data_IF_550562015725
#
_entry.id   IF_550562015725
#
_cell.length_a   1.000
_cell.length_b   1.000
_cell.length_c   1.000
_cell.angle_alpha   90.00
_cell.angle_beta   90.00
_cell.angle_gamma   90.00
#
_symmetry.space_group_name_H-M   'P 1'
#
loop_
_entity.id
_entity.type
_entity.pdbx_description
1 polymer ?
#
# COMPACT_ATOMS: atom_id res chain seq x y z
N UNK A 1 74.27 -48.02 -1.38
CA UNK A 1 75.08 -46.77 -1.99
C UNK A 1 73.87 -45.41 -1.87
N UNK A 2 74.83 -44.27 -0.96
CA UNK A 2 75.47 -43.11 -1.64
C UNK A 2 74.42 -42.44 -3.03
N UNK A 3 74.23 -41.41 -3.18
CA UNK A 3 74.45 -40.52 -2.71
C UNK A 3 74.08 -39.41 -3.55
N UNK A 4 73.76 -38.22 -3.50
CA UNK A 4 73.40 -36.81 -3.55
C UNK A 4 73.71 -36.47 -4.98
N UNK A 5 73.17 -35.41 -5.90
CA UNK A 5 73.33 -33.73 -5.81
C UNK A 5 71.79 -33.21 -6.19
N UNK A 6 70.99 -32.63 -5.82
CA UNK A 6 71.79 -30.59 -5.22
C UNK A 6 71.18 -29.74 -6.77
N UNK A 7 70.03 -29.21 -6.45
CA UNK A 7 69.41 -27.95 -7.08
C UNK A 7 68.24 -26.93 -6.17
N UNK A 8 68.75 -25.64 -5.83
CA UNK A 8 68.57 -24.88 -5.35
C UNK A 8 67.32 -24.03 -6.09
N UNK A 9 66.54 -23.72 -5.07
CA UNK A 9 65.32 -22.92 -6.14
C UNK A 9 64.37 -21.99 -5.05
N UNK A 10 64.96 -20.36 -4.66
CA UNK A 10 64.58 -19.42 -4.29
C UNK A 10 63.01 -19.31 -3.66
N UNK A 11 62.90 -18.73 -2.01
CA UNK A 11 61.82 -18.54 -1.77
C UNK A 11 61.65 -17.05 -2.06
N UNK A 12 60.40 -16.61 -2.14
CA UNK A 12 59.82 -15.39 -1.90
C UNK A 12 58.56 -15.24 -0.92
N UNK A 13 59.12 -14.85 -0.22
CA UNK A 13 57.96 -14.38 0.55
C UNK A 13 56.72 -12.83 0.38
N UNK A 14 55.86 -13.66 0.17
CA UNK A 14 54.25 -12.43 -0.38
C UNK A 14 54.13 -11.79 0.98
N UNK A 15 54.62 -10.51 1.03
CA UNK A 15 53.80 -9.43 2.09
C UNK A 15 52.52 -9.90 1.91
N UNK A 16 51.47 -9.78 3.16
CA UNK A 16 50.33 -8.92 3.42
C UNK A 16 50.12 -7.85 3.48
N UNK A 17 49.72 -7.20 2.62
CA UNK A 17 49.16 -6.41 2.42
C UNK A 17 47.80 -5.37 3.76
N UNK A 18 47.92 -4.68 4.63
CA UNK A 18 46.83 -4.33 5.22
C UNK A 18 45.76 -3.33 4.40
N UNK A 19 44.24 -4.38 4.53
CA UNK A 19 42.88 -3.61 3.73
C UNK A 19 42.94 -2.23 4.56
N UNK A 20 43.33 -1.12 4.07
CA UNK A 20 42.52 -0.10 4.34
C UNK A 20 41.16 0.36 4.18
N UNK A 21 40.13 0.79 5.72
CA UNK A 21 39.08 1.35 5.70
C UNK A 21 38.33 1.91 3.87
N UNK A 22 37.59 1.59 3.26
CA UNK A 22 37.08 2.74 2.31
C UNK A 22 36.21 3.76 3.15
N UNK A 23 36.65 5.52 3.36
CA UNK A 23 36.02 6.39 3.71
C UNK A 23 34.51 6.68 3.07
N UNK A 24 33.28 6.04 2.75
CA UNK A 24 32.57 6.91 1.90
C UNK A 24 32.14 8.60 1.91
N UNK A 25 32.68 9.25 1.41
CA UNK A 25 32.24 11.38 1.08
C UNK A 25 31.67 11.13 0.76
N UNK A 26 30.15 11.12 1.46
CA UNK A 26 28.92 11.96 1.00
C UNK A 26 29.17 13.40 0.30
N UNK A 27 29.25 13.28 -1.22
CA UNK A 27 29.46 14.42 -1.72
C UNK A 27 27.88 15.03 -2.29
N UNK A 28 27.42 16.01 -1.72
CA UNK A 28 26.50 16.57 -2.11
C UNK A 28 26.33 16.97 -3.73
N UNK A 29 25.08 16.53 -4.34
CA UNK A 29 24.81 16.97 -5.59
C UNK A 29 24.01 18.14 -5.40
N UNK A 30 24.58 19.60 -6.38
CA UNK A 30 24.24 20.50 -6.40
C UNK A 30 22.97 20.37 -7.77
N UNK A 31 22.17 20.79 -7.43
CA UNK A 31 21.20 21.37 -9.15
C UNK A 31 22.11 21.50 -10.11
N UNK A 32 22.36 21.04 -11.01
CA UNK A 32 22.63 21.18 -12.35
C UNK A 32 21.55 22.04 -13.19
N UNK A 33 21.89 23.32 -13.65
CA UNK A 33 20.99 24.42 -14.17
C UNK A 33 20.91 23.71 -15.64
N UNK A 34 19.44 23.24 -16.10
CA UNK A 34 19.16 23.32 -17.72
C UNK A 34 18.61 25.05 -17.64
N UNK A 35 20.02 25.53 -18.51
CA UNK A 35 19.69 26.60 -19.21
C UNK A 35 19.69 26.76 -20.69
N UNK A 36 19.11 27.71 -21.01
CA UNK A 36 19.25 27.65 -23.03
C UNK A 36 17.90 27.24 -23.75
N UNK A 37 17.15 28.09 -23.81
CA UNK A 37 16.17 28.49 -24.87
C UNK A 37 14.70 28.92 -24.80
N UNK A 38 14.85 30.17 -24.91
CA UNK A 38 13.97 30.96 -25.01
C UNK A 38 14.30 33.11 -25.05
N UNK A 39 15.17 33.49 -25.57
CA UNK A 39 15.47 34.42 -26.10
C UNK A 39 14.44 34.99 -27.15
N UNK A 40 13.43 35.39 -27.32
CA UNK A 40 12.45 36.31 -27.91
C UNK A 40 11.08 36.27 -27.50
N UNK A 41 10.96 38.07 -27.23
CA UNK A 41 9.51 38.54 -27.43
C UNK A 41 8.53 38.86 -26.07
N UNK A 42 9.31 39.65 -25.33
CA UNK A 42 8.93 40.64 -24.48
C UNK A 42 8.09 41.62 -25.10
N UNK A 43 7.01 41.62 -25.92
CA UNK A 43 6.61 43.05 -26.80
C UNK A 43 5.41 42.80 -27.59
N UNK A 44 4.04 42.04 -26.57
CA UNK A 44 2.69 42.70 -27.15
C UNK A 44 1.85 42.20 -26.28
N UNK A 45 1.90 42.79 -25.14
CA UNK A 45 0.81 42.83 -23.83
C UNK A 45 -0.11 43.99 -23.47
N UNK A 46 -0.66 43.97 -24.45
CA UNK A 46 -2.03 45.56 -25.46
C UNK A 46 -2.44 45.11 -26.19
N UNK A 47 -4.03 44.97 -26.05
CA UNK A 47 -4.91 44.68 -27.32
C UNK A 47 -5.20 43.46 -27.46
N UNK A 48 -5.71 42.74 -26.81
CA UNK A 48 -7.21 42.01 -27.41
C UNK A 48 -8.28 41.35 -25.98
N UNK A 49 -8.94 42.45 -25.44
CA UNK A 49 -9.97 42.40 -24.62
C UNK A 49 -11.28 42.99 -24.80
N UNK A 50 -11.56 42.81 -26.12
CA UNK A 50 -13.04 43.55 -25.99
C UNK A 50 -13.63 42.82 -27.16
N UNK A 51 -13.98 41.57 -27.53
CA UNK A 51 -14.81 41.08 -28.35
C UNK A 51 -15.46 39.86 -27.87
N UNK A 52 -16.95 39.76 -28.11
CA UNK A 52 -17.12 38.56 -27.26
C UNK A 52 -17.64 38.37 -26.21
N UNK A 53 -18.60 39.13 -25.61
CA UNK A 53 -19.62 39.23 -24.93
C UNK A 53 -20.86 38.12 -25.51
N UNK A 54 -21.59 36.95 -25.46
CA UNK A 54 -22.50 36.21 -26.44
C UNK A 54 -22.22 34.99 -26.72
N UNK A 55 -22.21 33.95 -26.18
CA UNK A 55 -23.23 32.97 -26.05
C UNK A 55 -22.44 31.91 -24.96
N UNK A 56 -23.81 31.76 -24.26
CA UNK A 56 -24.21 31.08 -22.49
C UNK A 56 -23.97 29.32 -23.30
N UNK A 57 -22.53 28.86 -23.02
CA UNK A 57 -22.48 27.08 -22.88
C UNK A 57 -22.11 26.70 -21.38
N UNK A 58 -22.70 26.88 -20.41
CA UNK A 58 -22.60 26.33 -19.15
C UNK A 58 -22.85 24.24 -19.58
N UNK A 59 -21.08 24.20 -19.58
CA UNK A 59 -21.09 22.75 -19.41
C UNK A 59 -21.17 22.07 -18.55
N UNK A 60 -22.55 21.07 -19.04
CA UNK A 60 -23.17 20.65 -18.01
C UNK A 60 -21.97 19.16 -17.58
N UNK A 61 -21.55 19.60 -16.50
CA UNK A 61 -20.92 18.30 -15.34
C UNK A 61 -21.55 17.04 -15.56
N UNK A 62 -21.45 16.26 -16.54
CA UNK A 62 -22.34 14.91 -16.59
C UNK A 62 -21.85 14.09 -15.06
N UNK A 63 -23.12 14.32 -14.36
CA UNK A 63 -22.91 13.31 -13.02
C UNK A 63 -23.54 11.85 -13.55
N UNK A 64 -21.91 11.32 -13.46
CA UNK A 64 -22.16 9.59 -14.07
C UNK A 64 -20.53 9.34 -13.45
N UNK A 65 -20.33 9.45 -11.89
CA UNK A 65 -19.51 8.69 -10.92
C UNK A 65 -20.15 7.34 -10.97
N UNK A 66 -19.62 6.35 -11.20
CA UNK A 66 -19.97 4.74 -10.44
C UNK A 66 -19.80 5.27 -9.39
N UNK A 67 -20.89 5.17 -8.27
CA UNK A 67 -21.42 5.12 -7.33
C UNK A 67 -20.78 3.75 -6.64
N UNK A 68 -19.94 3.87 -5.96
CA UNK A 68 -19.37 2.69 -5.47
C UNK A 68 -20.38 2.83 -4.19
N UNK A 69 -21.31 1.34 -4.43
CA UNK A 69 -21.88 1.18 -3.12
C UNK A 69 -20.94 0.29 -2.35
N UNK A 70 -20.46 1.35 -1.27
CA UNK A 70 -19.61 0.87 0.43
C UNK A 70 -20.81 0.81 0.87
N UNK A 71 -21.37 -0.46 0.31
CA UNK A 71 -22.22 -1.06 1.82
C UNK A 71 -21.63 -1.03 3.11
N UNK A 72 -22.36 -0.28 4.34
CA UNK A 72 -22.63 -0.40 5.81
C UNK A 72 -22.05 -1.70 6.22
N UNK A 73 -21.04 -2.41 5.79
CA UNK A 73 -20.44 -3.57 6.94
C UNK A 73 -19.96 -3.00 8.20
N UNK A 74 -21.14 -3.00 9.20
CA UNK A 74 -20.81 -3.30 10.38
C UNK A 74 -19.18 -4.01 10.90
N UNK A 75 -18.17 -2.94 11.10
CA UNK A 75 -16.82 -3.66 10.77
C UNK A 75 -16.14 -4.04 12.16
N UNK A 76 -17.32 -3.41 13.00
CA UNK A 76 -16.49 -3.44 14.34
C UNK A 76 -16.33 -4.79 15.22
N UNK A 77 -17.77 -5.97 14.41
CA UNK A 77 -17.44 -7.06 14.73
C UNK A 77 -16.48 -8.34 14.25
N UNK A 78 -15.71 -7.86 13.39
CA UNK A 78 -14.79 -9.10 13.12
C UNK A 78 -13.64 -9.27 13.85
N UNK A 79 -13.34 -8.36 14.86
CA UNK A 79 -12.00 -8.54 16.08
C UNK A 79 -12.78 -9.09 17.00
N UNK A 80 -13.27 -10.66 17.16
CA UNK A 80 -13.24 -11.19 17.51
C UNK A 80 -11.78 -11.87 18.24
N UNK A 81 -11.54 -11.15 19.02
CA UNK A 81 -10.47 -11.71 20.28
C UNK A 81 -10.42 -12.54 20.91
N UNK A 82 -10.38 -13.80 20.11
CA UNK A 82 -9.83 -15.28 21.16
C UNK A 82 -8.35 -15.12 21.23
N UNK A 83 -8.04 -15.22 22.12
CA UNK A 83 -6.82 -15.20 23.23
C UNK A 83 -6.51 -16.28 22.18
N UNK A 84 -5.12 -16.64 21.92
CA UNK A 84 -4.49 -17.94 21.64
C UNK A 84 -4.42 -18.40 23.00
N UNK A 85 -4.05 -19.54 23.49
CA UNK A 85 -3.49 -20.11 24.58
C UNK A 85 -2.78 -19.46 25.47
N UNK A 86 -2.24 -19.22 26.31
CA UNK A 86 -0.96 -18.55 27.16
C UNK A 86 0.40 -19.03 26.27
N UNK A 87 0.67 -20.20 26.11
CA UNK A 87 1.28 -20.54 25.17
C UNK A 87 1.96 -20.83 24.17
N UNK A 88 1.07 -19.76 23.34
CA UNK A 88 0.96 -19.64 21.74
C UNK A 88 2.09 -18.63 21.16
N UNK A 89 3.20 -19.40 20.21
CA UNK A 89 3.80 -18.47 19.39
C UNK A 89 3.20 -17.36 18.73
N UNK A 90 3.60 -16.39 19.16
CA UNK A 90 3.08 -14.82 17.97
C UNK A 90 4.23 -14.33 17.82
N UNK A 91 3.74 -14.44 15.98
CA UNK A 91 5.15 -13.55 15.33
C UNK A 91 4.11 -12.85 14.73
N UNK A 92 5.57 -11.21 14.82
CA UNK A 92 5.24 -10.07 14.27
C UNK A 92 6.18 -10.11 13.30
N UNK A 93 6.09 -9.58 12.04
CA UNK A 93 7.01 -9.24 11.15
C UNK A 93 6.57 -7.79 10.55
N UNK A 94 7.56 -7.20 10.85
CA UNK A 94 7.82 -5.68 10.21
C UNK A 94 8.70 -5.40 9.34
N UNK A 95 7.56 -5.31 7.73
CA UNK A 95 8.52 -5.40 6.56
C UNK A 95 8.71 -4.32 5.89
N UNK A 96 9.74 -3.77 5.35
CA UNK A 96 10.13 -2.95 4.45
C UNK A 96 11.25 -1.81 5.37
N UNK A 97 10.80 -0.62 4.80
CA UNK A 97 11.52 0.19 5.72
C UNK A 97 10.64 1.71 5.67
N UNK A 98 10.14 2.46 6.15
CA UNK A 98 9.43 3.86 5.84
C UNK A 98 10.61 5.01 4.83
N UNK A 99 10.08 5.34 4.14
CA UNK A 99 10.95 5.88 2.81
C UNK A 99 11.14 7.42 3.35
N UNK A 100 10.58 8.10 4.55
CA UNK A 100 10.66 9.06 5.11
C UNK A 100 10.65 9.60 6.07
N UNK A 101 11.51 10.26 6.99
CA UNK A 101 11.43 10.33 8.44
C UNK A 101 9.89 10.97 8.51
N UNK A 102 9.43 11.58 7.95
CA UNK A 102 8.17 12.33 7.94
C UNK A 102 6.97 11.59 8.01
N UNK A 103 7.20 10.22 7.85
CA UNK A 103 6.13 9.13 8.10
C UNK A 103 6.82 8.01 8.92
N UNK A 104 7.36 7.94 10.58
CA UNK A 104 7.90 6.88 10.44
C UNK A 104 6.85 5.52 11.30
N UNK A 105 5.94 5.21 10.49
CA UNK A 105 4.96 4.02 10.57
C UNK A 105 5.53 3.10 10.92
N UNK A 106 6.38 2.21 10.15
CA UNK A 106 7.09 1.06 10.58
C UNK A 106 7.97 1.01 12.05
N UNK A 107 8.50 1.79 12.22
CA UNK A 107 9.41 2.29 13.16
C UNK A 107 8.20 2.73 14.41
N UNK A 108 7.44 3.30 13.98
CA UNK A 108 6.37 3.39 15.61
C UNK A 108 5.73 1.78 15.74
N UNK A 109 5.74 1.05 14.29
CA UNK A 109 4.40 -0.34 14.47
C UNK A 109 5.83 -0.85 15.36
N UNK A 110 6.84 -1.19 15.18
CA UNK A 110 8.27 -2.05 15.91
C UNK A 110 8.27 -1.49 17.79
N UNK A 111 8.14 -0.16 17.91
CA UNK A 111 7.96 0.34 18.82
C UNK A 111 6.77 0.08 19.86
N UNK A 112 5.69 -0.17 19.11
CA UNK A 112 4.09 -0.42 19.92
C UNK A 112 4.38 -1.85 20.14
N UNK A 113 4.62 -2.95 19.02
CA UNK A 113 4.49 -4.26 19.51
C UNK A 113 5.76 -4.23 20.60
N UNK A 114 6.93 -3.82 20.49
CA UNK A 114 7.86 -3.87 21.54
C UNK A 114 7.13 -3.40 23.12
N UNK A 115 6.80 -2.63 23.17
CA UNK A 115 6.22 -1.99 24.04
C UNK A 115 5.14 -2.68 24.57
N UNK A 116 4.24 -3.53 24.06
CA UNK A 116 3.13 -4.10 24.48
C UNK A 116 3.43 -5.57 24.34
N UNK A 117 4.96 -6.22 24.98
CA UNK A 117 5.21 -7.36 24.94
C UNK A 117 3.68 -8.80 25.24
N UNK A 118 3.58 -7.99 26.94
CA UNK A 118 3.12 -8.48 27.95
C UNK A 118 1.45 -8.98 27.28
N UNK A 119 1.10 -7.64 26.78
CA UNK A 119 -0.20 -7.67 26.30
C UNK A 119 -0.91 -8.74 25.06
N UNK A 120 0.46 -9.22 24.08
CA UNK A 120 0.22 -9.23 22.87
C UNK A 120 0.51 -10.97 23.28
N UNK A 121 1.39 -11.61 24.07
CA UNK A 121 2.01 -12.72 23.92
C UNK A 121 2.65 -13.02 24.85
N UNK A 122 3.65 -11.85 25.63
CA UNK A 122 4.63 -12.18 26.75
C UNK A 122 5.85 -12.61 26.04
N UNK A 123 5.94 -13.88 26.39
CA UNK A 123 7.62 -14.38 26.64
C UNK A 123 7.11 -15.12 24.82
N UNK A 124 6.29 -15.36 24.69
CA UNK A 124 6.51 -16.07 22.99
C UNK A 124 5.73 -15.10 21.84
N UNK A 125 6.18 -13.39 22.38
CA UNK A 125 5.77 -12.60 21.07
C UNK A 125 7.20 -12.59 20.68
N UNK A 126 7.36 -12.86 19.12
CA UNK A 126 8.75 -12.74 18.59
C UNK A 126 8.40 -11.28 17.16
N UNK A 127 8.75 -10.13 17.70
CA UNK A 127 8.83 -9.63 17.07
C UNK A 127 10.14 -9.31 15.76
N UNK A 128 9.95 -9.19 14.60
CA UNK A 128 10.90 -9.66 13.84
C UNK A 128 11.10 -8.55 13.15
N UNK A 129 11.86 -7.48 12.81
CA UNK A 129 11.97 -6.61 11.91
C UNK A 129 12.96 -7.10 10.39
N UNK A 130 12.67 -6.47 9.76
CA UNK A 130 13.11 -6.45 8.48
C UNK A 130 13.18 -7.69 7.58
N UNK A 131 12.29 -8.24 7.78
CA UNK A 131 11.92 -9.57 6.78
C UNK A 131 11.43 -8.33 5.51
N UNK A 132 12.25 -9.20 4.20
CA UNK A 132 11.95 -8.43 2.90
C UNK A 132 10.53 -8.62 1.94
N UNK A 133 10.44 -10.03 2.28
CA UNK A 133 9.14 -10.55 1.11
C UNK A 133 8.20 -11.34 2.04
N UNK A 134 7.29 -11.85 1.35
CA UNK A 134 6.13 -13.12 2.18
C UNK A 134 7.27 -14.61 1.91
N UNK A 135 8.24 -14.34 1.15
CA UNK A 135 8.72 -16.15 0.43
C UNK A 135 9.78 -15.71 2.22
N UNK A 136 10.23 -14.50 2.60
CA UNK A 136 11.10 -14.80 3.44
C UNK A 136 10.73 -15.22 4.73
N UNK A 137 9.14 -14.68 4.98
CA UNK A 137 8.59 -14.43 5.86
C UNK A 137 8.60 -15.93 6.39
N UNK A 138 7.98 -16.73 5.02
CA UNK A 138 7.79 -18.18 5.49
C UNK A 138 8.98 -18.98 5.82
N UNK A 139 10.14 -18.55 4.92
CA UNK A 139 10.80 -19.25 5.57
C UNK A 139 11.77 -19.43 7.02
N UNK A 140 11.31 -18.24 7.47
CA UNK A 140 12.04 -17.72 8.64
C UNK A 140 10.90 -18.75 9.72
N UNK A 141 10.11 -18.59 9.36
CA UNK A 141 8.90 -19.58 10.01
C UNK A 141 8.97 -21.46 10.06
N UNK A 142 9.60 -21.96 8.94
CA UNK A 142 10.16 -22.81 8.59
C UNK A 142 11.34 -23.34 9.40
N UNK A 143 11.97 -22.61 9.50
CA UNK A 143 13.31 -22.46 10.30
C UNK A 143 13.13 -22.68 11.79
N UNK A 144 12.20 -21.99 12.39
CA UNK A 144 11.65 -21.90 13.81
C UNK A 144 10.71 -22.92 14.18
N UNK A 145 9.99 -23.57 13.17
CA UNK A 145 9.36 -25.35 13.26
C UNK A 145 10.42 -26.04 13.00
N UNK A 146 11.59 -26.24 12.10
CA UNK A 146 12.77 -26.78 12.31
C UNK A 146 13.31 -27.23 13.37
N UNK A 147 13.87 -25.89 13.86
CA UNK A 147 14.51 -26.10 14.86
C UNK A 147 14.46 -26.34 16.53
N UNK A 148 12.87 -25.60 16.38
CA UNK A 148 12.53 -25.43 17.96
C UNK A 148 10.92 -26.16 18.10
N UNK A 149 10.45 -26.84 17.12
CA UNK A 149 9.46 -27.03 16.53
C UNK A 149 7.87 -26.19 16.86
N UNK A 150 7.99 -25.15 17.12
CA UNK A 150 7.27 -23.74 17.57
C UNK A 150 6.56 -24.03 16.03
N UNK A 151 5.27 -23.88 16.63
CA UNK A 151 4.05 -24.15 15.88
C UNK A 151 3.35 -22.21 15.99
N UNK A 152 2.91 -21.62 14.79
CA UNK A 152 2.45 -20.49 15.12
C UNK A 152 1.35 -20.50 15.07
N UNK A 153 0.54 -19.71 16.43
CA UNK A 153 -0.62 -19.47 16.47
C UNK A 153 -1.36 -18.15 16.31
N UNK A 154 -0.60 -17.17 16.17
CA UNK A 154 -0.88 -15.64 15.97
C UNK A 154 0.37 -15.19 14.72
N UNK A 155 0.26 -15.08 12.91
CA UNK A 155 1.22 -14.15 13.20
C UNK A 155 0.51 -12.83 12.34
N UNK A 156 1.17 -12.01 12.96
CA UNK A 156 1.08 -10.36 12.36
C UNK A 156 2.31 -9.68 11.40
N UNK A 157 1.65 -9.61 10.07
CA UNK A 157 2.60 -9.09 9.04
C UNK A 157 2.02 -7.46 8.99
N UNK A 158 3.22 -6.79 9.00
CA UNK A 158 3.01 -5.25 9.48
C UNK A 158 3.58 -4.57 7.89
N UNK A 159 2.93 -3.78 7.79
CA UNK A 159 3.91 -3.35 6.08
C UNK A 159 3.16 -2.22 5.70
N UNK A 160 3.52 -0.93 5.09
CA UNK A 160 2.81 0.03 4.51
C UNK A 160 1.89 -0.74 3.22
N UNK A 161 0.39 0.10 3.46
CA UNK A 161 -0.30 0.06 2.74
C UNK A 161 -0.82 0.61 1.54
N UNK A 162 -1.47 0.90 0.51
CA UNK A 162 -2.10 1.09 -0.41
C UNK A 162 -3.44 0.83 -1.12
N UNK A 163 -4.78 1.05 -1.03
CA UNK A 163 -5.53 0.01 -1.57
C UNK A 163 -5.14 0.06 -3.17
N UNK A 164 -5.02 0.85 -3.78
CA UNK A 164 -4.61 0.83 -5.31
C UNK A 164 -3.88 0.17 -5.93
N UNK A 165 -2.41 0.72 -5.02
CA UNK A 165 -1.06 -0.17 -5.76
C UNK A 165 -0.88 -1.10 -4.79
N UNK A 166 -1.48 -1.90 -3.70
CA UNK A 166 -1.09 -2.97 -2.88
C UNK A 166 -0.05 -2.83 -1.83
N UNK A 167 0.28 -3.72 -1.18
CA UNK A 167 1.12 -3.63 -0.18
C UNK A 167 2.59 -3.57 -0.55
N UNK A 168 3.43 -2.99 0.16
CA UNK A 168 4.67 -2.87 0.27
C UNK A 168 5.43 -4.17 0.94
N UNK A 169 4.94 -5.14 0.78
CA UNK A 169 5.80 -6.61 1.16
C UNK A 169 5.35 -7.37 0.20
N UNK A 170 6.93 -7.45 -0.39
CA UNK A 170 6.90 -7.77 -1.62
C UNK A 170 6.40 -9.70 -1.49
N UNK A 171 6.33 -10.15 -2.52
CA UNK A 171 5.81 -11.56 -2.40
C UNK A 171 7.35 -12.82 -2.42
N UNK A 172 8.41 -11.98 -3.29
CA UNK A 172 9.71 -12.49 -3.23
C UNK A 172 10.92 -10.92 -2.71
N UNK A 173 11.96 -11.46 -2.79
CA UNK A 173 12.83 -10.51 -2.89
C UNK A 173 13.18 -9.64 -4.30
N UNK A 174 12.27 -8.73 -4.01
CA UNK A 174 11.80 -7.60 -5.44
C UNK A 174 10.59 -5.96 -5.08
N UNK A 175 11.28 -5.67 -5.53
CA UNK A 175 10.40 -3.75 -5.51
C UNK A 175 8.89 -4.22 -5.77
N UNK A 176 8.33 -4.94 -6.52
CA UNK A 176 7.38 -5.15 -6.33
C UNK A 176 6.14 -5.33 -5.10
N UNK A 177 5.11 -4.56 -5.63
CA UNK A 177 4.31 -4.58 -4.49
C UNK A 177 3.24 -5.73 -4.20
N UNK A 178 3.06 -6.40 -3.28
CA UNK A 178 1.72 -7.49 -2.79
C UNK A 178 0.46 -6.88 -3.47
N UNK A 179 0.39 -7.77 -4.14
CA UNK A 179 -1.57 -7.28 -5.13
C UNK A 179 -1.85 -9.25 -5.27
N UNK A 180 -3.10 -9.45 -5.65
CA UNK A 180 -3.61 -10.36 -6.25
C UNK A 180 -2.47 -11.11 -7.41
N UNK A 181 -2.14 -10.09 -8.32
CA UNK A 181 -1.38 -10.36 -9.77
C UNK A 181 -0.12 -10.86 -9.33
N UNK A 182 0.42 -10.17 -8.67
CA UNK A 182 1.72 -10.47 -8.71
C UNK A 182 1.85 -12.08 -7.20
N UNK A 183 0.93 -11.81 -6.30
CA UNK A 183 0.98 -13.22 -5.93
C UNK A 183 0.88 -14.51 -6.43
N UNK A 184 -0.32 -14.26 -7.40
CA UNK A 184 -0.62 -15.29 -8.31
C UNK A 184 -0.06 -15.68 -9.41
N UNK A 185 0.82 -14.63 -9.93
CA UNK A 185 2.08 -15.27 -10.66
C UNK A 185 3.02 -15.72 -9.73
N UNK A 186 3.76 -15.13 -8.99
CA UNK A 186 4.51 -15.89 -8.37
C UNK A 186 4.37 -17.23 -7.40
N UNK A 187 2.95 -17.73 -7.33
CA UNK A 187 2.79 -19.02 -7.15
C UNK A 187 2.83 -19.85 -8.66
N UNK A 188 2.02 -19.55 -9.58
CA UNK A 188 2.19 -20.25 -11.02
C UNK A 188 3.98 -20.10 -11.35
N UNK A 189 4.71 -19.43 -11.03
CA UNK A 189 5.97 -19.61 -11.32
C UNK A 189 6.73 -20.16 -10.41
N UNK A 190 6.36 -21.13 -9.21
CA UNK A 190 6.68 -21.02 -8.39
C UNK A 190 7.76 -20.59 -7.57
N UNK A 191 7.72 -19.09 -7.47
CA UNK A 191 9.02 -18.32 -7.06
C UNK A 191 8.45 -18.52 -5.40
N UNK A 192 7.17 -18.45 -4.98
CA UNK A 192 6.87 -18.65 -3.43
C UNK A 192 6.04 -19.95 -3.48
N UNK A 193 5.96 -20.88 -2.29
CA UNK A 193 5.06 -21.94 -2.13
C UNK A 193 4.51 -21.26 -1.53
N UNK A 194 3.08 -22.29 -1.40
CA UNK A 194 2.33 -22.22 -0.04
C UNK A 194 3.07 -22.83 1.57
N UNK A 195 2.57 -22.02 2.26
CA UNK A 195 2.67 -22.43 3.91
C UNK A 195 2.59 -23.98 4.27
N UNK A 196 3.33 -24.39 4.76
CA UNK A 196 2.83 -26.16 5.05
C UNK A 196 2.30 -26.36 6.48
N UNK A 197 1.13 -26.90 6.19
CA UNK A 197 -0.14 -26.95 7.62
C UNK A 197 0.80 -27.23 9.25
N UNK A 198 1.80 -27.63 8.94
CA UNK A 198 2.54 -27.70 10.34
C UNK A 198 3.28 -26.79 11.08
N UNK A 199 3.09 -25.97 10.02
CA UNK A 199 3.59 -24.30 10.70
C UNK A 199 2.68 -24.15 11.76
N UNK A 200 1.78 -23.80 11.38
CA UNK A 200 0.18 -23.74 12.23
C UNK A 200 -0.49 -24.19 13.45
N UNK A 201 -0.95 -23.61 14.13
CA UNK A 201 -1.61 -24.22 15.41
C UNK A 201 -2.93 -24.48 14.11
N UNK A 202 -3.93 -25.23 14.93
CA UNK A 202 -5.28 -24.85 15.40
C UNK A 202 -5.68 -23.41 15.22
N UNK A 203 -7.19 -23.20 14.46
CA UNK A 203 -7.56 -21.89 14.80
C UNK A 203 -6.44 -20.53 14.84
N UNK A 204 -5.25 -21.12 14.41
CA UNK A 204 -4.45 -19.99 14.40
C UNK A 204 -4.53 -18.47 13.38
N UNK A 205 -4.29 -16.97 13.95
CA UNK A 205 -4.72 -16.30 13.59
C UNK A 205 -3.45 -15.60 12.28
N UNK A 206 -4.04 -15.28 11.03
CA UNK A 206 -3.01 -14.66 10.14
C UNK A 206 -3.34 -13.12 10.23
N UNK A 207 -2.94 -12.03 10.31
CA UNK A 207 -3.50 -10.34 10.17
C UNK A 207 -2.45 -10.41 9.48
N UNK A 208 -2.81 -9.68 8.13
CA UNK A 208 -2.04 -8.68 7.00
C UNK A 208 -2.33 -7.34 7.43
N UNK A 209 -1.46 -6.63 8.42
CA UNK A 209 -1.79 -5.42 8.90
C UNK A 209 -1.08 -4.17 7.89
N UNK A 210 -1.87 -2.94 7.10
CA UNK A 210 -1.47 -2.17 6.44
C UNK A 210 -2.39 -1.36 5.81
N UNK A 211 -2.67 -0.14 5.77
CA UNK A 211 -3.16 0.86 5.49
C UNK A 211 -4.12 0.30 4.08
N UNK A 212 -5.53 0.20 4.44
CA UNK A 212 -6.51 -0.18 3.94
C UNK A 212 -6.03 -1.91 2.83
N UNK A 213 -5.55 -2.57 3.68
CA UNK A 213 -5.12 -3.94 3.23
C UNK A 213 -6.12 -5.09 3.02
N UNK A 214 -7.12 -4.43 3.72
CA UNK A 214 -8.80 -5.41 3.32
C UNK A 214 -9.62 -4.77 2.35
N UNK A 215 -9.17 -3.73 1.62
CA UNK A 215 -9.56 -3.46 0.68
C UNK A 215 -8.91 -3.38 -0.69
N UNK A 216 -7.87 -4.08 -0.70
CA UNK A 216 -7.59 -4.60 -1.89
C UNK A 216 -8.10 -5.57 -2.61
N UNK A 217 -9.27 -5.12 -3.58
CA UNK A 217 -9.68 -6.36 -4.59
C UNK A 217 -9.17 -7.60 -4.44
N UNK A 218 -9.77 -8.61 -4.33
CA UNK A 218 -8.96 -9.83 -4.45
C UNK A 218 -8.00 -10.64 -3.26
N UNK A 219 -7.20 -9.61 -2.66
CA UNK A 219 -6.31 -9.85 -2.50
C UNK A 219 -6.44 -10.93 -0.70
N UNK A 220 -7.56 -10.87 -0.43
CA UNK A 220 -8.16 -12.02 0.45
C UNK A 220 -8.15 -13.49 -0.41
N UNK A 221 -8.61 -13.47 -1.39
CA UNK A 221 -8.49 -14.77 -2.16
C UNK A 221 -7.26 -14.95 -2.32
N UNK A 222 -6.69 -14.38 -3.09
CA UNK A 222 -4.96 -14.50 -3.10
C UNK A 222 -4.33 -15.40 -2.46
N UNK A 223 -4.29 -14.51 -0.53
CA UNK A 223 -3.73 -15.19 0.43
C UNK A 223 -4.25 -16.55 0.57
N UNK A 224 -5.35 -16.71 0.82
CA UNK A 224 -6.14 -17.73 1.21
C UNK A 224 -5.57 -19.22 0.09
N UNK A 225 -5.20 -19.16 -0.81
CA UNK A 225 -3.97 -20.21 -1.73
C UNK A 225 -2.64 -19.95 -1.18
N UNK A 226 -2.17 -18.62 -0.53
CA UNK A 226 -0.78 -18.88 0.35
C UNK A 226 -0.52 -19.47 1.64
N UNK A 227 -2.11 -19.66 2.17
CA UNK A 227 -1.95 -20.44 3.44
C UNK A 227 -2.79 -21.22 3.36
N UNK A 228 -2.98 -22.22 4.20
CA UNK A 228 -3.64 -23.20 3.98
C UNK A 228 -4.89 -23.15 4.93
N UNK A 229 -5.88 -21.87 5.23
CA UNK A 229 -7.26 -21.72 5.76
C UNK A 229 -8.23 -22.43 5.56
N UNK A 230 -8.17 -23.78 5.11
CA UNK A 230 -9.52 -24.54 4.59
C UNK A 230 -8.84 -25.78 6.29
N UNK A 231 -7.67 -26.36 6.19
CA UNK A 231 -7.73 -27.28 6.54
C UNK A 231 -7.82 -27.37 8.45
N UNK A 232 -6.76 -25.84 8.48
CA UNK A 232 -6.67 -25.95 9.96
C UNK A 232 -7.77 -25.17 10.41
N UNK A 233 -8.58 -24.22 10.14
CA UNK A 233 -9.63 -23.36 10.04
C UNK A 233 -8.78 -22.05 11.16
N UNK A 234 -8.06 -21.90 9.98
CA UNK A 234 -7.40 -20.95 10.12
C UNK A 234 -7.76 -19.23 9.94
N UNK A 235 -7.55 -18.37 10.68
CA UNK A 235 -8.66 -16.94 10.48
C UNK A 235 -7.44 -16.20 9.73
N UNK A 236 -7.75 -15.63 8.78
CA UNK A 236 -7.26 -14.65 7.99
C UNK A 236 -7.73 -13.33 8.19
N UNK A 237 -7.18 -12.20 9.00
CA UNK A 237 -7.82 -10.84 9.41
C UNK A 237 -6.99 -9.64 8.09
N UNK A 238 -7.64 -9.06 7.35
CA UNK A 238 -7.09 -7.71 6.60
C UNK A 238 -8.17 -6.62 6.78
N UNK A 239 -7.50 -5.72 8.27
CA UNK A 239 -8.81 -4.25 8.14
C UNK A 239 -8.46 -3.90 7.01
N UNK A 240 -9.82 -3.20 7.09
CA UNK A 240 -10.36 -2.06 5.79
C UNK A 240 -9.57 -1.31 6.49
N UNK A 241 -9.51 -0.54 7.61
CA UNK A 241 -9.20 0.61 7.99
C UNK A 241 -7.49 1.44 7.76
N UNK A 242 -7.21 2.20 8.21
CA UNK A 242 -5.79 2.86 8.30
C UNK A 242 -5.58 2.74 9.79
N UNK A 243 -4.39 1.70 9.73
CA UNK A 243 -4.06 1.37 11.00
C UNK A 243 -2.89 2.50 11.03
N UNK A 244 -2.99 2.90 12.44
CA UNK A 244 -2.23 4.47 12.87
C UNK A 244 -1.01 3.81 14.02
N UNK A 245 0.42 4.19 14.10
CA UNK A 245 0.41 3.87 15.46
C UNK A 245 1.18 5.89 15.73
N UNK A 246 0.71 5.79 16.71
CA UNK A 246 0.64 7.71 17.38
C UNK A 246 0.95 7.84 18.55
N UNK A 247 1.42 8.69 18.91
CA UNK A 247 2.43 8.90 20.39
C UNK A 247 0.53 9.82 21.27
N UNK A 248 0.57 9.03 21.84
CA UNK A 248 -0.14 9.95 23.27
C UNK A 248 -0.42 10.79 23.25
N UNK A 249 1.03 11.80 23.45
CA UNK A 249 1.31 13.64 23.06
C UNK A 249 2.26 13.86 22.73
N UNK A 250 2.59 14.98 22.41
CA UNK A 250 3.40 15.34 21.87
C UNK A 250 4.86 14.74 22.86
N UNK A 251 5.33 14.44 21.99
CA UNK A 251 7.02 13.91 22.39
C UNK A 251 6.89 12.78 23.50
N UNK A 252 5.59 11.90 23.67
CA UNK A 252 5.50 10.87 23.81
C UNK A 252 6.39 9.86 23.67
N UNK A 253 7.06 8.82 24.23
CA UNK A 253 7.19 7.52 24.20
C UNK A 253 6.64 6.07 23.61
N UNK A 254 5.57 6.34 24.19
CA UNK A 254 4.30 5.74 24.44
C UNK A 254 3.66 5.29 23.57
N UNK A 255 3.56 4.94 22.27
CA UNK A 255 2.61 4.86 21.21
C UNK A 255 1.20 3.99 21.52
N UNK A 256 0.21 4.44 20.69
CA UNK A 256 -1.37 4.24 20.50
C UNK A 256 -1.46 3.31 19.19
N UNK A 257 -1.91 2.50 19.20
CA UNK A 257 -2.45 1.61 17.96
C UNK A 257 -3.89 2.32 17.79
N UNK A 258 -4.49 2.81 17.22
CA UNK A 258 -5.48 3.50 16.58
C UNK A 258 -6.00 2.69 14.84
N UNK A 259 -7.40 2.20 14.91
CA UNK A 259 -7.60 1.56 13.54
C UNK A 259 -8.29 3.32 12.98
N UNK A 260 -8.50 3.72 11.92
CA UNK A 260 -8.89 4.98 11.60
C UNK A 260 -10.01 4.57 10.19
N UNK A 261 -11.33 4.65 9.89
CA UNK A 261 -12.27 4.43 8.91
C UNK A 261 -11.67 6.11 7.59
N UNK A 262 -11.04 5.80 7.01
CA UNK A 262 -10.63 6.44 5.57
C UNK A 262 -11.84 7.10 4.98
N UNK A 263 -12.32 8.11 4.40
CA UNK A 263 -12.93 8.54 3.40
C UNK A 263 -11.90 9.37 2.06
N UNK A 264 -12.36 8.53 1.36
CA UNK A 264 -11.25 9.36 0.21
C UNK A 264 -11.27 9.81 -1.00
N UNK A 265 -11.26 10.74 -1.95
CA UNK A 265 -12.05 11.34 -2.84
C UNK A 265 -10.62 11.73 -3.94
N UNK A 266 -10.71 11.53 -5.03
CA UNK A 266 -9.79 12.04 -5.83
C UNK A 266 -9.85 13.45 -6.78
N UNK A 267 -8.55 13.95 -7.42
CA UNK A 267 -8.97 14.88 -8.19
C UNK A 267 -7.54 14.90 -9.03
N UNK A 268 -7.35 15.48 -10.09
CA UNK A 268 -6.45 15.38 -11.18
C UNK A 268 -4.93 16.00 -10.14
N UNK A 269 -3.95 15.23 -10.38
CA UNK A 269 -2.64 16.01 -9.77
C UNK A 269 -2.18 17.46 -10.26
N UNK A 270 -2.00 18.38 -9.62
CA UNK A 270 -1.60 19.81 -10.36
C UNK A 270 -3.07 20.79 -10.03
N UNK A 271 -3.73 20.28 -9.94
CA UNK A 271 -5.46 20.81 -9.77
C UNK A 271 -6.31 20.72 -8.20
N UNK A 272 -5.59 21.47 -7.35
CA UNK A 272 -6.36 21.87 -6.40
C UNK A 272 -7.34 22.18 -6.02
N UNK A 273 -8.73 21.73 -5.95
CA UNK A 273 -10.13 22.36 -6.29
C UNK A 273 -10.71 23.39 -5.18
N UNK A 274 -9.55 23.44 -3.91
CA UNK A 274 -9.75 23.98 -2.68
C UNK A 274 -10.57 23.34 -2.03
N UNK A 275 -10.54 23.78 -0.30
CA UNK A 275 -11.16 22.95 0.70
C UNK A 275 -12.39 23.00 0.66
N UNK A 276 -13.37 23.81 0.27
CA UNK A 276 -14.88 24.00 -0.17
C UNK A 276 -14.96 23.38 -0.93
N UNK A 277 -14.98 23.11 -2.24
CA UNK A 277 -15.11 22.03 -2.86
C UNK A 277 -14.90 20.68 -2.86
N UNK A 278 -13.69 20.87 -2.19
CA UNK A 278 -13.88 19.10 -2.04
C UNK A 278 -14.81 18.97 -0.58
N UNK A 279 -15.16 19.49 0.39
CA UNK A 279 -15.86 19.38 1.73
C UNK A 279 -16.89 19.54 1.09
N UNK A 280 -17.50 19.79 -0.10
CA UNK A 280 -18.93 19.75 -0.71
C UNK A 280 -19.11 17.98 -1.47
N UNK A 281 -17.81 17.76 -1.99
CA UNK A 281 -17.67 16.68 -2.65
C UNK A 281 -17.56 15.00 -1.67
N UNK A 282 -16.82 15.60 -0.56
CA UNK A 282 -16.99 14.71 0.77
C UNK A 282 -18.53 14.81 1.17
N UNK A 283 -19.32 15.45 1.16
CA UNK A 283 -20.85 15.25 2.12
C UNK A 283 -21.50 14.66 0.77
N UNK A 284 -21.49 14.88 -0.50
CA UNK A 284 -22.13 14.89 -1.12
C UNK A 284 -22.11 12.86 -1.79
N UNK A 285 -20.79 12.39 -1.27
CA UNK A 285 -20.61 10.76 -1.62
C UNK A 285 -20.69 10.22 -0.40
N UNK A 286 -20.60 10.69 0.52
CA UNK A 286 -20.63 10.08 1.72
C UNK A 286 -21.61 10.39 2.68
N UNK A 287 -22.31 11.32 2.77
CA UNK A 287 -23.24 11.89 3.55
C UNK A 287 -23.07 11.99 5.05
N UNK A 288 -21.73 11.94 5.90
CA UNK A 288 -21.63 11.79 6.84
C UNK A 288 -21.37 12.95 7.68
N UNK A 289 -22.04 13.07 9.29
CA UNK A 289 -22.38 14.58 9.88
C UNK A 289 -20.35 14.94 10.00
N UNK A 290 -19.75 14.31 9.32
CA UNK A 290 -17.94 15.05 9.83
C UNK A 290 -18.40 16.40 9.39
N UNK A 291 -17.43 17.22 10.66
CA UNK A 291 -17.00 18.23 9.69
C UNK A 291 -15.77 18.70 8.75
N UNK A 292 -16.05 18.46 7.16
CA UNK A 292 -15.42 17.97 6.40
C UNK A 292 -14.18 18.92 6.24
N UNK A 293 -14.50 20.35 5.92
CA UNK A 293 -13.46 21.53 5.96
C UNK A 293 -12.51 21.49 6.99
N UNK A 294 -12.66 21.10 8.36
CA UNK A 294 -11.71 21.16 9.39
C UNK A 294 -10.94 20.22 9.53
N UNK A 295 -11.44 18.59 8.84
CA UNK A 295 -10.54 18.07 8.87
C UNK A 295 -10.02 18.07 7.73
N UNK A 296 -9.83 18.73 6.36
CA UNK A 296 -9.04 19.04 5.59
C UNK A 296 -8.12 20.19 6.08
N UNK A 297 -8.21 20.97 6.85
CA UNK A 297 -7.88 22.26 7.27
C UNK A 297 -6.76 21.46 8.51
N UNK A 298 -7.36 20.30 9.57
CA UNK A 298 -6.52 19.19 9.86
C UNK A 298 -4.94 18.30 8.79
N UNK A 299 -4.00 18.82 8.57
CA UNK A 299 -3.17 18.10 7.43
C UNK A 299 -1.73 17.47 8.87
N UNK A 300 -2.12 16.10 8.24
CA UNK A 300 -1.27 15.25 8.90
C UNK A 300 -1.58 14.60 10.34
N UNK A 301 -0.82 14.35 11.66
CA UNK A 301 -1.20 13.48 12.30
C UNK A 301 -1.69 14.62 13.39
N UNK A 302 -2.68 14.48 13.57
CA UNK A 302 -4.11 15.02 14.77
C UNK A 302 -4.03 14.43 15.60
N UNK A 303 -4.53 14.68 17.20
CA UNK A 303 -4.22 14.03 18.79
C UNK A 303 -5.46 13.26 17.95
N UNK A 304 -5.24 12.17 19.04
CA UNK A 304 -5.84 11.10 18.70
C UNK A 304 -7.88 11.16 18.15
N UNK A 305 -8.47 11.82 18.70
CA UNK A 305 -9.52 12.25 18.62
C UNK A 305 -10.46 13.53 17.19
N UNK A 306 -9.59 13.30 16.65
CA UNK A 306 -10.05 14.22 15.56
C UNK A 306 -9.65 13.80 13.90
N UNK A 307 -10.49 14.13 13.24
CA UNK A 307 -10.73 13.47 11.79
C UNK A 307 -9.40 14.37 11.10
N UNK A 308 -8.78 13.78 10.62
CA UNK A 308 -7.55 14.73 9.89
C UNK A 308 -7.23 14.05 8.33
N UNK A 309 -6.51 15.07 7.30
CA UNK A 309 -6.47 14.88 6.29
C UNK A 309 -4.89 14.07 5.63
N UNK A 310 -4.86 13.09 4.99
CA UNK A 310 -3.88 12.74 4.21
C UNK A 310 -3.55 13.25 2.94
N UNK A 311 -2.56 13.53 2.28
CA UNK A 311 -2.79 13.64 0.70
C UNK A 311 -1.74 12.68 0.16
N UNK A 312 -1.88 12.22 -1.23
CA UNK A 312 -0.84 11.58 -1.44
C UNK A 312 -1.45 10.80 -3.24
N UNK A 313 -0.14 10.80 -4.03
CA UNK A 313 -0.42 10.51 -5.57
C UNK A 313 -0.11 9.23 -5.57
N UNK A 314 -1.00 8.66 -6.31
CA UNK A 314 -1.02 7.79 -7.12
C UNK A 314 -0.63 7.74 -8.58
N UNK A 315 0.39 7.48 -9.03
CA UNK A 315 0.82 7.28 -10.38
C UNK A 315 0.23 5.97 -11.05
N UNK A 316 -0.09 6.48 -12.44
CA UNK A 316 -0.30 4.98 -12.91
C UNK A 316 0.34 4.86 -14.47
N UNK A 317 1.47 4.20 -14.91
CA UNK A 317 1.66 4.17 -16.27
C UNK A 317 1.28 3.21 -17.14
N UNK A 318 1.10 3.61 -18.07
CA UNK A 318 0.74 2.34 -19.59
C UNK A 318 1.38 2.74 -20.53
N UNK A 319 1.12 1.37 -21.12
CA UNK A 319 2.48 1.52 -22.40
C UNK A 319 1.50 0.50 -23.21
N UNK A 320 1.97 0.74 -24.27
CA UNK A 320 1.45 -0.05 -25.83
C UNK A 320 1.84 -0.46 -26.98
N UNK A 321 2.67 -1.41 -27.26
CA UNK A 321 3.60 -1.72 -28.06
C UNK A 321 2.94 -1.89 -29.20
N UNK A 322 3.12 -1.68 -31.02
CA UNK A 322 2.86 -1.41 -32.05
C UNK A 322 3.91 -2.13 -32.84
N UNK A 323 4.36 -3.48 -32.48
CA UNK A 323 5.00 -4.31 -33.85
C UNK A 323 5.01 -3.98 -35.18
N UNK A 324 3.64 -3.95 -35.71
CA UNK A 324 3.40 -3.93 -36.84
C UNK A 324 3.17 -2.39 -37.84
N UNK A 325 4.25 -1.23 -36.75
CA UNK A 325 4.17 0.09 -37.24
C UNK A 325 2.70 0.96 -37.08
N UNK A 326 1.63 0.17 -37.26
CA UNK A 326 0.56 1.05 -36.60
C UNK A 326 0.16 1.75 -35.80
N UNK A 327 1.04 3.05 -35.13
CA UNK A 327 0.71 3.15 -34.02
C UNK A 327 0.43 4.86 -33.95
N UNK A 328 -1.17 5.34 -34.08
CA UNK A 328 -1.53 6.12 -33.79
C UNK A 328 -0.59 7.44 -33.25
N UNK A 329 -0.96 9.05 -34.02
CA UNK A 329 -0.49 9.87 -33.28
C UNK A 329 -1.25 10.60 -32.29
N UNK A 330 -0.42 11.19 -31.58
CA UNK A 330 -1.08 11.54 -29.85
C UNK A 330 -0.25 13.06 -29.50
N UNK A 331 0.24 13.57 -30.94
CA UNK A 331 1.00 14.82 -30.83
C UNK A 331 -0.19 16.44 -30.05
N UNK A 332 -1.16 15.90 -30.02
CA UNK A 332 -2.74 17.13 -29.28
C UNK A 332 -2.77 16.30 -28.76
N UNK A 333 -2.96 16.87 -27.59
CA UNK A 333 -4.22 16.78 -26.18
C UNK A 333 -5.62 16.05 -26.59
N UNK A 334 -6.72 16.62 -27.80
CA UNK A 334 -7.15 15.97 -28.16
C UNK A 334 -7.02 14.64 -29.05
N UNK A 335 -6.13 14.25 -29.56
CA UNK A 335 -5.52 12.90 -30.32
C UNK A 335 -5.17 12.41 -28.31
N UNK A 336 -4.36 12.69 -27.59
CA UNK A 336 -4.34 12.05 -26.31
C UNK A 336 -5.17 11.57 -25.73
N UNK A 337 -6.17 12.17 -25.73
CA UNK A 337 -7.14 12.34 -24.60
C UNK A 337 -8.36 11.06 -25.55
N UNK A 338 -8.53 10.98 -26.33
CA UNK A 338 -8.84 9.91 -27.78
C UNK A 338 -8.53 8.39 -27.82
N UNK A 339 -7.32 8.78 -27.87
CA UNK A 339 -6.47 7.10 -27.74
C UNK A 339 -6.80 6.28 -26.11
N UNK A 340 -6.87 7.42 -25.37
CA UNK A 340 -6.86 7.02 -23.77
C UNK A 340 -8.16 6.57 -23.69
N UNK A 341 -9.41 7.68 -24.21
CA UNK A 341 -10.90 6.81 -24.07
C UNK A 341 -11.03 5.91 -24.76
N UNK A 342 -9.92 5.23 -25.84
CA UNK A 342 -10.19 3.74 -26.79
C UNK A 342 -9.70 2.92 -25.74
N UNK A 343 -8.59 2.98 -24.88
CA UNK A 343 -7.97 2.27 -24.06
C UNK A 343 -9.05 1.53 -23.32
N UNK A 344 -9.87 0.20 -23.48
CA UNK A 344 -11.03 -0.65 -22.79
C UNK A 344 -9.77 -1.27 -22.04
N UNK A 345 -9.10 -1.70 -22.24
CA UNK A 345 -7.62 -2.53 -20.96
C UNK A 345 -7.63 -1.50 -19.88
N UNK A 346 -7.07 -0.25 -19.99
CA UNK A 346 -6.72 0.83 -19.24
C UNK A 346 -7.98 1.35 -18.40
N UNK A 347 -9.13 0.91 -18.53
CA UNK A 347 -10.34 1.67 -17.98
C UNK A 347 -10.70 0.45 -17.07
N UNK A 348 -10.69 -0.79 -17.67
CA UNK A 348 -10.78 -1.89 -16.40
C UNK A 348 -10.13 -1.95 -15.66
N UNK A 349 -8.40 -1.27 -16.01
CA UNK A 349 -7.62 -1.27 -15.08
C UNK A 349 -8.11 -0.53 -13.35
N UNK A 350 -8.32 0.43 -13.85
CA UNK A 350 -8.66 1.59 -13.18
C UNK A 350 -9.92 1.63 -12.83
N UNK A 351 -10.83 0.84 -13.18
CA UNK A 351 -12.62 0.78 -12.84
C UNK A 351 -11.91 -0.49 -11.76
N UNK A 352 -11.36 -1.30 -11.24
CA UNK A 352 -11.26 -2.17 -10.51
C UNK A 352 -10.64 -1.96 -9.69
N UNK A 353 -9.89 -0.99 -9.83
CA UNK A 353 -9.60 -0.12 -8.54
C UNK A 353 -10.35 1.08 -7.78
N UNK A 354 -11.25 1.21 -8.29
CA UNK A 354 -12.88 2.87 -8.28
C UNK A 354 -11.80 3.74 -8.63
N UNK A 355 -11.39 3.84 -9.93
CA UNK A 355 -10.54 5.15 -10.39
C UNK A 355 -11.26 4.77 -11.99
N UNK A 356 -11.68 6.22 -12.01
CA UNK A 356 -11.62 6.61 -13.45
C UNK A 356 -10.41 7.83 -14.70
N UNK A 357 -10.84 7.08 -15.71
CA UNK A 357 -9.69 8.10 -16.51
C UNK A 357 -9.44 9.63 -16.42
N UNK A 358 -10.70 10.49 -15.99
CA UNK A 358 -11.07 12.07 -15.32
C UNK A 358 -10.37 12.23 -14.56
N UNK A 359 -10.14 11.21 -13.40
CA UNK A 359 -9.43 11.57 -12.32
C UNK A 359 -7.81 12.26 -12.42
N UNK A 360 -7.33 11.45 -13.60
CA UNK A 360 -5.75 12.18 -13.61
C UNK A 360 -5.52 12.97 -14.36
N UNK A 361 -4.36 13.57 -14.80
CA UNK A 361 -3.64 14.01 -15.53
C UNK A 361 -3.13 13.64 -16.36
N UNK A 362 -2.93 13.36 -17.65
CA UNK A 362 -2.36 12.25 -18.45
C UNK A 362 -1.15 13.00 -19.22
N UNK A 363 -0.02 12.37 -19.29
CA UNK A 363 0.80 12.74 -20.24
C UNK A 363 1.06 11.63 -21.03
N UNK A 364 0.85 11.45 -22.55
CA UNK A 364 0.52 10.67 -23.26
C UNK A 364 1.62 11.12 -24.15
N UNK A 365 2.94 10.40 -24.71
CA UNK A 365 3.53 10.42 -26.16
C UNK A 365 4.66 8.87 -26.30
N UNK A 366 5.09 9.11 -27.45
CA UNK A 366 5.42 8.51 -28.40
C UNK A 366 6.77 7.81 -28.23
N UNK A 367 6.99 6.57 -27.82
CA UNK A 367 8.35 5.86 -26.97
C UNK A 367 8.79 5.01 -27.94
N UNK A 368 9.87 4.26 -27.34
CA UNK A 368 10.52 3.50 -28.28
C UNK A 368 10.68 2.46 -27.15
N UNK A 369 10.25 1.01 -27.63
CA UNK A 369 10.67 0.09 -26.43
C UNK A 369 11.91 -1.35 -27.49
N UNK A 370 12.67 -1.72 -26.29
CA UNK A 370 13.90 -2.86 -27.02
C UNK A 370 12.56 -3.88 -26.46
N UNK A 371 12.81 -4.44 -27.94
CA UNK A 371 12.66 -6.13 -27.92
C UNK A 371 12.88 -7.43 -27.77
N UNK A 372 14.28 -6.57 -27.06
CA UNK A 372 15.05 -7.80 -26.83
C UNK A 372 15.95 -9.02 -27.13
N UNK A 373 15.77 -8.72 -28.77
CA UNK A 373 16.49 -9.08 -29.56
C UNK A 373 17.65 -8.07 -30.04
N UNK A 374 17.72 -6.34 -29.71
CA UNK A 374 18.41 -5.19 -30.07
C UNK A 374 17.55 -4.13 -31.10
N UNK A 375 16.43 -4.65 -31.37
CA UNK A 375 15.60 -4.34 -32.48
C UNK A 375 14.88 -3.26 -31.41
N UNK A 376 13.47 -2.50 -32.00
CA UNK A 376 13.16 -1.00 -31.27
C UNK A 376 11.49 -1.08 -31.86
N UNK A 377 10.49 -1.46 -30.69
CA UNK A 377 9.20 -1.38 -31.35
C UNK A 377 8.41 -0.12 -30.87
N UNK A 378 8.11 0.54 -31.78
CA UNK A 378 7.19 1.48 -31.48
C UNK A 378 6.23 1.43 -30.56
N UNK A 379 5.86 2.53 -29.92
CA UNK A 379 5.30 2.35 -28.47
C UNK A 379 4.44 3.40 -27.94
N UNK A 380 3.67 3.84 -27.30
CA UNK A 380 3.09 4.93 -27.06
C UNK A 380 2.64 4.63 -25.39
N UNK A 381 3.40 5.22 -24.22
CA UNK A 381 3.66 5.61 -23.11
C UNK A 381 2.48 6.84 -22.20
N UNK A 382 1.69 6.24 -21.81
CA UNK A 382 0.64 6.97 -21.14
C UNK A 382 1.21 6.92 -19.89
N UNK A 383 1.21 8.32 -19.05
CA UNK A 383 1.79 8.43 -17.28
C UNK A 383 0.28 9.67 -17.01
N UNK A 384 -0.22 8.95 -16.17
CA UNK A 384 -1.78 9.48 -15.07
C UNK A 384 -1.21 9.98 -14.31
N UNK A 385 -1.04 11.13 -13.76
CA UNK A 385 -1.50 11.55 -12.14
C UNK A 385 -2.46 11.77 -11.24
N UNK A 386 -2.74 11.26 -10.14
CA UNK A 386 -4.18 11.84 -9.34
C UNK A 386 -3.64 11.89 -8.01
N UNK A 387 -4.24 13.01 -6.87
CA UNK A 387 -3.75 12.89 -6.15
C UNK A 387 -5.15 12.60 -5.29
N UNK A 388 -4.74 11.80 -4.19
CA UNK A 388 -6.00 11.13 -3.23
C UNK A 388 -5.83 12.13 -1.82
N UNK A 389 -7.19 12.84 -1.74
CA UNK A 389 -7.09 13.07 -0.56
C UNK A 389 -8.22 12.54 0.58
N UNK A 390 -7.43 11.93 1.19
CA UNK A 390 -7.97 11.44 2.24
C UNK A 390 -8.52 11.85 3.76
N UNK A 391 -9.65 11.57 4.16
CA UNK A 391 -9.86 12.46 5.75
C UNK A 391 -9.61 10.77 6.91
N UNK A 392 -8.99 10.69 7.34
CA UNK A 392 -8.86 9.68 8.82
C UNK A 392 -9.95 10.12 9.80
N UNK A 393 -10.84 9.34 9.73
CA UNK A 393 -11.73 9.15 11.61
C UNK A 393 -11.36 8.28 12.08
N UNK A 394 -10.40 8.62 13.20
CA UNK A 394 -10.12 7.50 14.19
C UNK A 394 -11.35 7.16 14.91
N UNK A 395 -11.33 5.63 14.90
CA UNK A 395 -12.32 5.30 15.54
C UNK A 395 -11.73 5.36 17.62
N UNK A 396 -12.77 6.59 17.78
CA UNK A 396 -12.48 7.11 18.69
C UNK A 396 -12.18 6.57 20.33
N UNK A 397 -11.36 4.96 20.28
CA UNK A 397 -11.04 4.34 21.41
C UNK A 397 -9.77 3.96 20.96
N UNK A 398 -8.52 4.96 21.57
CA UNK A 398 -7.12 4.31 22.10
C UNK A 398 -7.37 2.70 22.55
N UNK A 399 -7.06 1.87 21.18
CA UNK A 399 -6.97 0.20 21.83
C UNK A 399 -5.46 0.35 22.66
N UNK A 400 -5.62 0.71 24.08
CA UNK A 400 -5.12 -0.11 25.00
C UNK A 400 -5.67 -1.19 25.55
N UNK A 401 -5.11 -2.39 25.55
CA UNK A 401 -5.00 -3.70 26.44
C UNK A 401 -6.25 -4.65 25.79
N UNK A 402 -5.99 -5.72 25.35
CA UNK A 402 -6.89 -6.70 25.94
C UNK A 402 -7.12 -6.58 27.96
N UNK A 403 -8.01 -6.26 27.79
CA UNK A 403 -8.45 -6.21 29.15
C UNK A 403 -10.15 -6.60 29.32
N UNK A 404 -10.50 -7.24 30.09
CA UNK A 404 -12.00 -8.35 30.12
C UNK A 404 -12.49 -6.87 30.60
N UNK A 405 -14.16 -7.16 30.51
CA UNK A 405 -15.23 -6.68 31.67
C UNK A 405 -16.09 -5.75 31.04
N UNK A 406 -17.04 -6.34 31.17
CA UNK A 406 -18.37 -5.20 31.52
C UNK A 406 -18.89 -3.80 29.94
N UNK A 407 -19.53 -4.38 29.31
CA UNK A 407 -21.10 -4.10 29.86
C UNK A 407 -21.75 -4.37 28.95
N UNK A 408 -23.20 -5.28 29.53
CA UNK A 408 -24.94 -5.57 29.37
C UNK A 408 -25.02 -5.93 27.79
N UNK A 409 -25.14 -7.42 28.33
CA UNK A 409 -25.97 -8.60 27.39
C UNK A 409 -27.56 -7.47 27.57
N UNK A 410 -28.08 -7.37 27.27
CA UNK A 410 -29.67 -7.13 27.26
C UNK A 410 -31.09 -8.21 26.02
N UNK A 411 -31.14 -9.02 26.18
CA UNK A 411 -32.29 -9.93 25.32
C UNK A 411 -33.20 -9.59 25.70
N UNK A 412 -34.33 -8.97 24.52
CA UNK A 412 -35.66 -9.18 24.56
C UNK A 412 -35.77 -9.65 23.37
N UNK A 413 -36.26 -11.38 23.32
CA UNK A 413 -37.18 -11.32 22.92
C UNK A 413 -38.80 -10.95 23.01
N UNK A 414 -39.66 -10.83 21.87
CA UNK A 414 -40.19 -12.26 21.86
C UNK A 414 -40.98 -12.12 20.56
N UNK A 415 -40.92 -13.59 20.61
CA UNK A 415 -42.27 -14.38 19.82
C UNK A 415 -43.13 -14.18 18.49
N UNK A 416 -43.21 -15.34 17.78
CA UNK A 416 -44.07 -15.97 17.08
C UNK A 416 -44.39 -15.21 15.49
N UNK A 417 -44.41 -15.93 14.52
CA UNK A 417 -45.73 -16.48 13.87
C UNK A 417 -45.06 -17.40 13.16
N UNK A 418 -45.71 -18.59 13.00
CA UNK A 418 -45.23 -19.81 12.14
C UNK A 418 -45.43 -19.99 10.55
N UNK A 419 -45.22 -21.28 10.08
CA UNK A 419 -45.99 -21.21 8.89
C UNK A 419 -45.39 -21.49 7.39
N UNK A 420 -44.80 -22.46 6.99
CA UNK A 420 -44.76 -22.92 5.54
C UNK A 420 -45.78 -22.25 4.46
N UNK A 421 -45.37 -22.68 3.59
CA UNK A 421 -44.18 -22.99 2.28
C UNK A 421 -43.90 -22.17 1.11
N UNK A 422 -42.27 -23.09 0.28
CA UNK A 422 -42.42 -22.58 -1.03
C UNK A 422 -43.11 -22.31 -2.36
N UNK A 423 -42.65 -21.93 -3.17
CA UNK A 423 -41.87 -22.54 -3.72
C UNK A 423 -40.85 -22.15 -4.58
#
# INVERSE_FOLDING_TARGET
>A
MRAITGGEGETHRGRSIPERPVKYRTQTIRSVLFGGILLYGATLFGLIFSALAGAGNAARWGSGTPQMNLQKTNWKTEISTALAPADTAVFVFIVGDDQTLKNPYLDRAERYYRAHRADLGGANLRVVRRAQSLSEILALLRSEYRQHGTCVGRLIIVAHGNPWSGLRCPVVKARERLTPETLQRALEQRRIRPAEEELFLKGAVIEIRGCGAGRIRGLRTALKKLFPITQKSLRLVLPKGYELYLPESSGSRSLYRVNATPWTVFYPSGYYPGEIRLARKFQRLFGRRLEWRKALKRRGFAPLSFPFSLEYEIPVEWIVLYPDGGRPSVTTIGKQMSWLKNRRDLKRYLARRGLNLDQFTWHVAPVQRSDGAGGRIPAIRALGMTTAVTILEPDGHPTHSFQDGCFSVFIRSPLDIAGIPRP
#
